data_IF_205094464161
#
_entry.id   IF_205094464161
#
_cell.length_a   1.000
_cell.length_b   1.000
_cell.length_c   1.000
_cell.angle_alpha   90.00
_cell.angle_beta   90.00
_cell.angle_gamma   90.00
#
_symmetry.space_group_name_H-M   'P 1'
#
loop_
_entity.id
_entity.type
_entity.pdbx_description
1 polymer ?
#
# COMPACT_ATOMS: atom_id res chain seq x y z
N UNK A 1 17.38 -9.51 10.21
CA UNK A 1 17.65 -10.68 8.59
C UNK A 1 16.44 -11.03 9.02
N UNK A 2 15.89 -11.36 7.14
CA UNK A 2 14.27 -12.21 7.29
C UNK A 2 15.29 -13.93 7.54
N UNK A 3 14.63 -14.52 8.23
CA UNK A 3 14.28 -15.98 8.63
C UNK A 3 12.86 -16.34 8.42
N UNK A 4 12.88 -17.71 8.40
CA UNK A 4 11.91 -18.74 8.24
C UNK A 4 10.96 -18.31 9.56
N UNK A 5 12.06 -18.42 10.51
CA UNK A 5 11.53 -17.60 11.85
C UNK A 5 10.81 -16.29 12.57
N UNK A 6 11.49 -15.61 12.17
CA UNK A 6 10.87 -14.15 11.80
C UNK A 6 9.80 -14.07 11.33
N UNK A 7 9.11 -14.19 9.80
CA UNK A 7 8.55 -14.04 9.53
C UNK A 7 7.14 -14.82 9.84
N UNK A 8 7.01 -16.14 10.41
CA UNK A 8 6.53 -17.25 10.92
C UNK A 8 5.96 -16.19 12.62
N UNK A 9 6.58 -15.47 13.42
CA UNK A 9 6.12 -15.27 14.42
C UNK A 9 5.78 -14.20 14.13
N UNK A 10 5.85 -13.23 13.07
CA UNK A 10 4.97 -11.71 12.53
C UNK A 10 3.53 -12.18 11.78
N UNK A 11 3.28 -13.41 11.45
CA UNK A 11 2.29 -13.74 10.54
C UNK A 11 1.23 -14.91 11.97
N UNK A 12 2.47 -15.28 13.04
CA UNK A 12 1.44 -15.72 14.75
C UNK A 12 1.04 -14.30 15.56
N UNK A 13 2.05 -13.47 15.48
CA UNK A 13 1.26 -12.03 16.01
C UNK A 13 -0.03 -11.83 15.22
N UNK A 14 -0.15 -12.01 13.90
CA UNK A 14 -1.78 -11.97 13.68
C UNK A 14 -2.94 -13.00 13.84
N UNK A 15 -2.54 -13.81 14.85
CA UNK A 15 -3.06 -15.35 14.53
C UNK A 15 -3.32 -16.08 12.94
N UNK A 16 -2.40 -15.91 12.50
CA UNK A 16 -2.42 -16.89 10.63
C UNK A 16 -1.02 -17.73 10.95
N UNK A 17 -1.58 -18.81 10.69
CA UNK A 17 -0.27 -20.03 10.76
C UNK A 17 -0.19 -20.50 9.20
N UNK A 18 0.95 -19.76 8.39
CA UNK A 18 1.15 -19.96 7.30
C UNK A 18 1.81 -21.13 7.23
N UNK A 19 2.09 -22.46 5.69
CA UNK A 19 2.21 -23.40 5.73
C UNK A 19 4.02 -23.26 5.23
N UNK A 20 4.27 -24.43 5.19
CA UNK A 20 6.17 -23.92 5.01
C UNK A 20 6.41 -23.65 3.53
N UNK A 21 5.52 -23.93 2.32
CA UNK A 21 5.66 -23.60 1.05
C UNK A 21 5.11 -21.84 1.26
N UNK A 22 4.30 -21.37 1.99
CA UNK A 22 3.91 -19.77 1.88
C UNK A 22 5.00 -19.24 2.40
N UNK A 23 5.32 -19.97 3.51
CA UNK A 23 6.99 -18.92 4.54
C UNK A 23 7.80 -18.95 3.66
N UNK A 24 8.47 -20.24 2.84
CA UNK A 24 9.60 -20.48 1.67
C UNK A 24 9.15 -19.01 0.46
N UNK A 25 8.22 -18.99 0.10
CA UNK A 25 7.17 -17.78 -1.04
C UNK A 25 8.18 -16.87 -0.43
N UNK A 26 7.41 -16.39 0.52
CA UNK A 26 7.57 -14.85 1.63
C UNK A 26 9.24 -14.46 1.20
N UNK A 27 9.81 -15.81 1.78
CA UNK A 27 11.83 -15.16 1.85
C UNK A 27 12.25 -15.43 0.45
N UNK A 28 11.81 -16.20 -0.62
CA UNK A 28 12.36 -15.82 -1.65
C UNK A 28 11.81 -14.18 -2.54
N UNK A 29 10.27 -13.97 -2.08
CA UNK A 29 10.23 -12.51 -2.52
C UNK A 29 10.98 -11.69 -1.86
N UNK A 30 11.17 -11.73 -0.23
CA UNK A 30 11.69 -10.75 0.12
C UNK A 30 13.35 -10.44 -0.12
N UNK A 31 14.09 -12.16 -0.48
CA UNK A 31 15.48 -12.17 -1.08
C UNK A 31 15.44 -11.00 -2.72
N UNK A 32 14.43 -11.59 -3.61
CA UNK A 32 14.28 -11.09 -4.80
C UNK A 32 14.20 -9.51 -4.59
N UNK A 33 13.61 -8.95 -3.69
CA UNK A 33 13.37 -7.51 -3.53
C UNK A 33 13.69 -6.66 -2.69
N UNK A 34 15.12 -7.32 -1.76
CA UNK A 34 16.16 -6.58 -0.71
C UNK A 34 15.31 -6.17 0.24
N UNK A 35 14.31 -6.70 0.72
CA UNK A 35 13.81 -6.90 2.01
C UNK A 35 14.58 -7.40 2.83
N UNK A 36 14.74 -6.23 3.45
CA UNK A 36 15.68 -7.16 4.87
C UNK A 36 14.93 -7.23 6.18
N UNK A 37 13.70 -6.43 6.42
CA UNK A 37 13.02 -6.43 7.15
C UNK A 37 11.47 -7.29 7.51
N UNK A 38 11.31 -8.05 8.48
CA UNK A 38 10.25 -9.08 8.13
C UNK A 38 8.79 -8.18 8.67
N UNK A 39 8.80 -7.20 9.25
CA UNK A 39 7.96 -6.96 9.44
C UNK A 39 7.45 -5.70 8.55
N UNK A 40 8.34 -4.77 7.84
CA UNK A 40 8.08 -4.41 6.76
C UNK A 40 7.26 -5.38 5.68
N UNK A 41 7.74 -6.64 5.63
CA UNK A 41 7.19 -7.59 4.37
C UNK A 41 5.64 -7.81 4.91
N UNK A 42 5.59 -7.49 6.16
CA UNK A 42 4.30 -8.57 6.69
C UNK A 42 3.15 -7.35 6.28
N UNK A 43 3.45 -5.53 6.69
CA UNK A 43 2.51 -4.72 6.63
C UNK A 43 2.29 -4.83 5.21
N UNK A 44 3.38 -4.35 4.47
CA UNK A 44 3.26 -4.32 3.01
C UNK A 44 2.17 -5.52 2.35
N UNK A 45 2.24 -6.67 2.71
CA UNK A 45 1.14 -7.97 2.46
C UNK A 45 -0.27 -7.83 2.91
N UNK A 46 -0.25 -7.27 4.46
CA UNK A 46 -1.70 -6.94 4.70
C UNK A 46 -2.28 -5.49 3.97
N UNK A 47 -1.56 -4.59 3.91
CA UNK A 47 -1.80 -3.20 3.04
C UNK A 47 -2.37 -3.87 1.99
N UNK A 48 -1.59 -4.82 1.17
CA UNK A 48 -1.96 -5.67 -0.24
C UNK A 48 -3.53 -6.15 -0.02
N UNK A 49 -3.30 -7.16 1.02
CA UNK A 49 -4.59 -8.43 1.48
C UNK A 49 -5.87 -7.50 1.37
N UNK A 50 -5.85 -6.60 2.07
CA UNK A 50 -6.85 -5.41 2.35
C UNK A 50 -7.19 -4.85 1.41
N UNK A 51 -6.24 -4.19 0.43
CA UNK A 51 -6.85 -3.38 -0.46
C UNK A 51 -7.36 -4.31 -1.79
N UNK A 52 -6.78 -5.19 -2.02
CA UNK A 52 -7.21 -6.26 -2.99
C UNK A 52 -7.97 -7.89 -2.75
N UNK A 53 -7.43 -8.01 -1.70
CA UNK A 53 -7.89 -9.78 -1.25
C UNK A 53 -8.49 -9.71 -0.43
N UNK A 54 -9.44 -8.13 -0.19
CA UNK A 54 -10.56 -8.15 1.12
C UNK A 54 -10.26 -8.74 2.38
N UNK A 55 -8.79 -8.90 2.68
CA UNK A 55 -8.19 -9.27 4.18
C UNK A 55 -8.00 -10.68 3.89
N UNK A 56 -7.94 -11.72 2.84
CA UNK A 56 -7.88 -12.99 2.54
C UNK A 56 -6.05 -13.03 3.10
N UNK A 57 -6.28 -14.79 3.54
CA UNK A 57 -4.96 -15.22 4.21
C UNK A 57 -3.60 -15.31 3.26
N UNK A 58 -2.62 -15.34 3.35
CA UNK A 58 -1.68 -15.51 2.29
C UNK A 58 -1.44 -17.34 1.54
N UNK A 59 -1.54 -17.05 0.55
CA UNK A 59 -1.19 -17.69 -0.36
C UNK A 59 -0.23 -18.09 -1.16
N UNK A 60 0.54 -18.78 -1.63
CA UNK A 60 1.35 -18.70 -2.71
C UNK A 60 1.08 -17.82 -4.00
N UNK A 61 0.01 -18.14 -3.98
CA UNK A 61 -0.70 -17.59 -5.61
C UNK A 61 -1.10 -16.06 -5.09
N UNK A 62 -1.72 -15.43 -3.94
CA UNK A 62 -1.70 -14.17 -3.82
C UNK A 62 -0.41 -13.42 -3.73
N UNK A 63 0.31 -14.22 -3.13
CA UNK A 63 1.88 -13.76 -2.43
C UNK A 63 2.60 -13.19 -4.11
N UNK A 64 2.38 -14.31 -5.18
CA UNK A 64 3.26 -13.95 -6.80
C UNK A 64 2.19 -12.62 -7.31
N UNK A 65 1.40 -12.60 -6.72
CA UNK A 65 0.41 -11.69 -7.52
C UNK A 65 0.97 -9.97 -6.39
N UNK A 66 1.35 -10.05 -5.66
CA UNK A 66 1.34 -8.98 -4.84
C UNK A 66 3.07 -8.71 -5.24
N UNK A 67 3.57 -9.67 -5.47
CA UNK A 67 5.55 -9.47 -5.94
C UNK A 67 5.46 -8.81 -7.20
N UNK A 68 4.55 -9.38 -8.45
CA UNK A 68 4.28 -8.61 -9.50
C UNK A 68 3.34 -7.35 -9.07
N UNK A 69 2.74 -6.96 -8.98
CA UNK A 69 2.01 -5.79 -8.59
C UNK A 69 3.06 -5.05 -7.65
N UNK A 70 3.77 -5.07 -6.47
CA UNK A 70 4.41 -4.31 -5.72
C UNK A 70 5.56 -3.67 -6.16
N UNK A 71 6.40 -4.65 -6.38
CA UNK A 71 7.48 -4.93 -6.44
C UNK A 71 8.27 -4.85 -8.16
N UNK A 72 7.20 -5.28 -9.31
CA UNK A 72 7.84 -4.91 -11.03
C UNK A 72 8.11 -3.78 -11.41
N UNK A 73 8.00 -3.21 -10.32
CA UNK A 73 7.80 -1.43 -10.83
C UNK A 73 9.41 -1.04 -10.48
N UNK A 74 10.53 -2.00 -9.82
CA UNK A 74 11.97 -1.76 -9.38
C UNK A 74 12.69 -2.46 -10.26
N UNK A 75 12.23 -3.55 -10.72
CA UNK A 75 13.01 -4.02 -11.66
C UNK A 75 13.74 -3.59 -13.03
N UNK A 76 12.71 -2.33 -13.42
CA UNK A 76 12.80 -1.21 -14.56
C UNK A 76 14.16 -0.16 -14.01
N UNK A 77 14.18 -0.07 -12.72
CA UNK A 77 15.56 0.70 -12.58
C UNK A 77 16.70 0.30 -12.61
N UNK A 78 17.27 -1.25 -12.29
CA UNK A 78 18.54 -2.11 -12.72
C UNK A 78 18.54 -1.93 -14.22
N UNK A 79 17.51 -2.04 -14.75
CA UNK A 79 17.98 -2.59 -16.56
C UNK A 79 18.65 -1.22 -17.29
N UNK A 80 19.49 -0.26 -16.65
CA UNK A 80 19.83 1.20 -17.24
C UNK A 80 21.25 1.37 -16.82
N UNK A 81 21.88 0.21 -16.15
CA UNK A 81 23.57 0.18 -15.57
C UNK A 81 23.92 -1.16 -16.04
N UNK A 82 24.40 -1.10 -17.34
CA UNK A 82 24.83 -1.72 -18.23
C UNK A 82 24.49 -2.39 -19.77
N UNK A 83 25.19 -1.56 -20.30
CA UNK A 83 25.22 -1.21 -21.91
C UNK A 83 25.87 0.02 -22.33
N UNK A 84 26.80 -0.31 -23.10
CA UNK A 84 27.80 1.10 -23.68
C UNK A 84 27.07 1.70 -24.62
N UNK A 85 27.93 3.05 -24.95
CA UNK A 85 27.70 4.04 -26.22
C UNK A 85 27.36 3.00 -27.27
N UNK A 86 26.20 3.68 -27.85
CA UNK A 86 26.57 4.50 -29.11
C UNK A 86 25.44 4.90 -29.78
N UNK A 87 25.02 6.12 -30.51
CA UNK A 87 24.23 6.97 -31.81
C UNK A 87 23.20 6.21 -31.84
N UNK A 88 22.70 8.17 -31.33
CA UNK A 88 21.82 9.13 -32.58
C UNK A 88 20.76 8.41 -33.22
N UNK A 89 19.64 9.12 -32.64
CA UNK A 89 18.17 9.40 -33.96
C UNK A 89 16.98 9.79 -33.23
N UNK A 90 16.64 10.95 -33.02
CA UNK A 90 15.29 11.63 -33.34
C UNK A 90 14.55 11.72 -32.28
N UNK A 91 14.25 12.30 -31.60
CA UNK A 91 12.84 13.64 -31.57
C UNK A 91 11.36 12.55 -31.52
N UNK A 92 10.71 12.94 -30.53
CA UNK A 92 9.54 12.66 -30.15
C UNK A 92 8.96 12.67 -28.41
N UNK A 93 8.86 13.67 -28.22
CA UNK A 93 7.62 14.00 -27.28
C UNK A 93 6.64 14.66 -28.05
N UNK A 94 5.21 14.00 -28.00
CA UNK A 94 4.37 14.58 -27.91
C UNK A 94 3.28 14.70 -26.81
N UNK A 95 3.53 15.56 -26.07
CA UNK A 95 2.50 15.95 -25.05
C UNK A 95 1.07 15.40 -25.59
N UNK A 96 0.13 14.54 -25.08
CA UNK A 96 -1.09 13.99 -25.59
C UNK A 96 -2.13 14.67 -25.06
N UNK A 97 -2.86 16.34 -25.64
CA UNK A 97 -3.96 16.87 -25.42
C UNK A 97 -5.02 15.45 -25.10
N UNK A 98 -5.59 15.57 -24.11
CA UNK A 98 -6.75 15.18 -23.84
C UNK A 98 -7.98 15.77 -23.39
N UNK A 99 -8.75 16.77 -24.50
CA UNK A 99 -9.93 16.74 -24.74
C UNK A 99 -10.87 16.71 -23.03
N UNK A 100 -10.61 18.11 -22.24
CA UNK A 100 -12.05 18.05 -20.98
C UNK A 100 -12.60 17.54 -21.29
N UNK A 101 -13.42 16.32 -21.10
CA UNK A 101 -14.65 16.06 -21.39
C UNK A 101 -15.46 16.54 -20.20
N UNK A 102 -16.17 17.87 -19.88
CA UNK A 102 -17.35 18.40 -19.54
C UNK A 102 -17.74 16.96 -18.77
N UNK A 103 -17.32 17.78 -16.95
CA UNK A 103 -17.73 17.28 -15.82
C UNK A 103 -19.03 17.89 -15.26
N UNK A 104 -19.82 16.63 -15.70
CA UNK A 104 -21.02 17.12 -15.13
C UNK A 104 -20.92 16.45 -13.53
N UNK A 105 -21.58 17.64 -13.04
CA UNK A 105 -21.52 17.38 -11.46
C UNK A 105 -22.57 16.29 -11.18
N UNK A 106 -22.64 15.33 -9.95
CA UNK A 106 -23.16 14.57 -9.42
C UNK A 106 -22.95 14.99 -7.72
N UNK A 107 -24.55 15.90 -7.70
CA UNK A 107 -24.49 16.10 -6.41
C UNK A 107 -25.62 15.30 -5.86
N UNK A 108 -24.74 14.05 -4.89
CA UNK A 108 -26.03 12.97 -4.07
C UNK A 108 -25.29 13.41 -2.37
N UNK A 109 -25.47 14.31 -1.64
CA UNK A 109 -26.76 13.83 -0.75
C UNK A 109 -26.38 12.62 -0.09
N UNK A 110 -25.57 12.17 0.82
CA UNK A 110 -25.26 11.50 1.71
C UNK A 110 -24.58 11.68 2.75
N UNK A 111 -24.26 12.08 3.37
CA UNK A 111 -23.36 12.56 5.14
C UNK A 111 -24.75 13.34 5.88
N UNK A 112 -25.72 13.24 5.78
CA UNK A 112 -26.14 13.49 7.22
C UNK A 112 -26.37 12.60 8.08
N UNK A 113 -25.52 11.45 8.92
CA UNK A 113 -25.17 10.56 9.46
C UNK A 113 -23.84 11.16 10.16
N UNK A 114 -22.94 11.23 9.62
CA UNK A 114 -21.44 11.57 10.17
C UNK A 114 -21.35 12.58 11.19
N UNK A 115 -22.57 13.48 11.29
CA UNK A 115 -22.06 14.75 11.91
C UNK A 115 -22.71 14.77 13.77
N UNK A 116 -23.77 14.21 13.67
CA UNK A 116 -23.95 13.55 14.86
C UNK A 116 -22.97 13.64 16.28
N UNK A 117 -22.22 12.39 15.22
CA UNK A 117 -21.34 12.00 16.73
C UNK A 117 -20.35 12.76 16.75
N UNK A 118 -19.64 13.78 15.69
CA UNK A 118 -18.80 14.34 16.39
C UNK A 118 -19.23 15.51 16.68
N UNK A 119 -20.30 16.02 17.14
CA UNK A 119 -20.86 17.07 18.19
C UNK A 119 -21.03 16.16 19.83
N UNK A 120 -21.10 15.34 19.90
CA UNK A 120 -21.44 14.65 20.92
C UNK A 120 -20.20 14.24 21.94
N UNK A 121 -19.50 14.81 21.25
CA UNK A 121 -17.65 14.35 22.00
C UNK A 121 -16.81 16.05 21.89
N UNK A 122 -17.89 17.14 21.45
CA UNK A 122 -17.04 18.52 21.94
C UNK A 122 -16.89 19.25 22.99
N UNK A 123 -15.49 18.96 23.32
CA UNK A 123 -15.01 19.49 24.46
C UNK A 123 -15.85 20.49 25.13
N UNK A 124 -16.79 21.25 25.90
CA UNK A 124 -17.64 22.31 25.96
C UNK A 124 -16.45 23.03 27.15
N UNK A 125 -15.96 24.14 26.17
CA UNK A 125 -15.09 25.42 27.30
C UNK A 125 -16.01 25.81 27.92
N UNK A 126 -16.08 26.64 29.06
CA UNK A 126 -17.10 27.25 29.98
C UNK A 126 -16.53 28.52 29.68
N UNK A 127 -17.40 29.55 29.49
CA UNK A 127 -17.10 30.83 28.81
C UNK A 127 -17.31 31.73 30.10
N UNK A 128 -16.25 31.68 30.86
CA UNK A 128 -16.09 32.73 31.98
C UNK A 128 -16.91 34.54 32.34
N UNK A 129 -17.91 34.33 32.38
CA UNK A 129 -18.76 35.33 32.62
C UNK A 129 -17.89 36.19 33.86
N UNK A 130 -17.55 37.82 32.95
CA UNK A 130 -16.89 38.51 33.70
C UNK A 130 -17.80 39.17 34.76
N UNK A 131 -17.68 39.20 36.32
CA UNK A 131 -18.69 39.40 37.22
C UNK A 131 -18.13 41.17 37.36
N UNK A 132 -18.60 41.84 36.81
CA UNK A 132 -18.76 43.54 37.21
C UNK A 132 -19.49 43.67 38.73
N UNK A 133 -18.58 44.37 39.25
CA UNK A 133 -19.51 44.99 40.80
C UNK A 133 -18.84 46.41 40.57
#
# INVERSE_FOLDING_TARGET
MVSIETIREQFDELGIEPSDEVVNKCIEICINNDITDPVEFVEQWMAYSVSKLSGAEPTVAYLNEMEAHEYTSKARKVAKVSGALAAAGNSGTPWKDSKVSKITTYRNVDSVVEQDVLEMYGCITPKVSHFHT
#
